data_IF_398614406526
#
_entry.id   IF_398614406526
#
_cell.length_a   1.000
_cell.length_b   1.000
_cell.length_c   1.000
_cell.angle_alpha   90.00
_cell.angle_beta   90.00
_cell.angle_gamma   90.00
#
_symmetry.space_group_name_H-M   'P 1'
#
loop_
_entity.id
_entity.type
_entity.pdbx_description
1 polymer ?
#
# COMPACT_ATOMS: atom_id res chain seq x y z
N UNK A 1 -17.51 -6.95 14.00
CA UNK A 1 -17.83 -6.12 13.31
C UNK A 1 -17.70 -6.52 11.93
N UNK A 2 -18.68 -6.25 11.22
CA UNK A 2 -19.02 -6.68 9.98
C UNK A 2 -18.21 -5.51 9.03
N UNK A 3 -17.15 -6.37 7.77
CA UNK A 3 -16.25 -5.41 6.89
C UNK A 3 -16.97 -5.71 5.68
N UNK A 4 -18.08 -4.28 5.85
CA UNK A 4 -19.08 -3.72 5.12
C UNK A 4 -18.35 -2.83 4.14
N UNK A 5 -17.13 -2.81 3.48
CA UNK A 5 -16.29 -2.03 2.72
C UNK A 5 -16.34 -2.42 1.36
N UNK A 6 -16.72 -2.00 0.51
CA UNK A 6 -16.45 -1.72 -0.86
C UNK A 6 -15.31 -1.81 -1.42
N UNK A 7 -14.53 -2.60 -1.56
CA UNK A 7 -13.00 -2.55 -2.67
C UNK A 7 -12.72 -1.51 -3.82
N UNK A 8 -11.52 -0.91 -3.76
CA UNK A 8 -11.77 0.54 -4.87
C UNK A 8 -10.74 -0.45 -5.74
N UNK A 9 -12.00 0.56 -7.02
CA UNK A 9 -11.77 0.15 -8.11
C UNK A 9 -11.61 -1.70 -8.65
N UNK A 10 -12.60 -1.92 -7.40
CA UNK A 10 -13.06 -3.98 -7.56
C UNK A 10 -12.72 -4.31 -9.57
N UNK A 11 -14.19 -4.14 -9.62
CA UNK A 11 -14.58 -4.44 -10.84
C UNK A 11 -13.30 -4.22 -12.20
N UNK A 12 -13.06 -2.64 -12.27
CA UNK A 12 -11.56 -2.96 -13.02
C UNK A 12 -10.05 -3.78 -12.71
N UNK A 13 -10.29 -3.67 -11.35
CA UNK A 13 -8.71 -4.89 -11.01
C UNK A 13 -9.33 -6.31 -11.59
N UNK A 14 -10.41 -7.25 -11.17
CA UNK A 14 -10.93 -8.18 -11.82
C UNK A 14 -10.89 -8.21 -13.41
N UNK A 15 -11.22 -7.48 -14.20
CA UNK A 15 -11.46 -7.69 -15.64
C UNK A 15 -10.17 -7.18 -16.15
N UNK A 16 -9.57 -6.14 -15.49
CA UNK A 16 -7.87 -6.53 -15.70
C UNK A 16 -7.12 -7.36 -15.57
N UNK A 17 -6.98 -8.18 -14.04
CA UNK A 17 -5.97 -9.18 -13.94
C UNK A 17 -6.56 -10.86 -14.46
N UNK A 18 -7.91 -10.82 -14.15
CA UNK A 18 -7.93 -12.65 -14.37
C UNK A 18 -8.42 -12.36 -15.80
N UNK A 19 -7.73 -13.33 -16.64
CA UNK A 19 -7.44 -13.86 -18.08
C UNK A 19 -7.28 -15.38 -18.37
N UNK A 20 -7.48 -15.83 -17.25
CA UNK A 20 -7.47 -17.19 -17.28
C UNK A 20 -7.77 -18.09 -16.08
N UNK A 21 -8.73 -18.63 -16.26
CA UNK A 21 -9.99 -18.83 -14.76
C UNK A 21 -9.35 -19.93 -14.30
N UNK A 22 -8.35 -20.67 -14.70
CA UNK A 22 -7.57 -22.00 -14.04
C UNK A 22 -6.79 -21.07 -13.54
N UNK A 23 -6.16 -20.20 -14.01
CA UNK A 23 -4.80 -19.59 -14.09
C UNK A 23 -4.76 -19.32 -11.98
N UNK A 24 -3.59 -18.89 -11.93
CA UNK A 24 -2.49 -18.56 -10.67
C UNK A 24 -2.46 -17.03 -10.47
N UNK A 25 -3.38 -16.41 -8.95
CA UNK A 25 -2.76 -15.25 -8.60
C UNK A 25 -2.50 -14.75 -7.51
N UNK A 26 -1.97 -13.82 -7.26
CA UNK A 26 -1.27 -13.42 -6.13
C UNK A 26 -2.12 -11.98 -5.57
N UNK A 27 -3.04 -11.94 -4.72
CA UNK A 27 -3.10 -10.53 -3.92
C UNK A 27 -2.23 -10.23 -2.83
N UNK A 28 -0.88 -9.64 -3.17
CA UNK A 28 -0.03 -9.25 -1.96
C UNK A 28 -0.19 -8.45 -0.68
N UNK A 29 -1.39 -7.88 -0.60
CA UNK A 29 -2.26 -7.23 0.25
C UNK A 29 -3.32 -7.01 0.00
N UNK A 30 -3.89 -8.41 0.81
CA UNK A 30 -5.16 -8.76 0.81
C UNK A 30 -6.22 -8.34 1.77
N UNK A 31 -5.75 -7.89 2.88
CA UNK A 31 -6.72 -7.14 3.95
C UNK A 31 -8.04 -8.01 4.44
N UNK A 32 -9.10 -7.16 4.32
CA UNK A 32 -9.95 -8.39 4.66
C UNK A 32 -10.69 -9.08 3.35
N UNK A 33 -10.10 -9.18 2.41
CA UNK A 33 -10.24 -9.95 1.44
C UNK A 33 -11.48 -9.92 0.17
N UNK A 34 -11.29 -8.71 0.27
CA UNK A 34 -12.45 -7.71 -0.46
C UNK A 34 -11.84 -7.94 -2.42
N UNK A 35 -10.49 -7.70 -2.41
CA UNK A 35 -10.22 -7.79 -4.11
C UNK A 35 -10.09 -10.02 -4.16
N UNK A 36 -9.35 -10.42 -3.34
CA UNK A 36 -9.35 -11.83 -3.15
C UNK A 36 -10.52 -12.10 -3.45
N UNK A 37 -11.15 -12.19 -2.88
CA UNK A 37 -12.57 -12.54 -2.85
C UNK A 37 -13.67 -12.13 -4.65
N UNK A 38 -13.35 -10.97 -5.23
CA UNK A 38 -13.81 -10.70 -6.22
C UNK A 38 -12.88 -11.47 -7.45
N UNK A 39 -11.48 -11.72 -7.40
CA UNK A 39 -10.65 -12.56 -8.24
C UNK A 39 -11.04 -14.19 -8.03
N UNK A 40 -11.11 -14.52 -6.49
CA UNK A 40 -12.04 -16.09 -6.63
C UNK A 40 -13.19 -16.33 -7.61
N UNK A 41 -14.48 -15.27 -7.61
CA UNK A 41 -15.50 -15.00 -7.66
C UNK A 41 -15.41 -15.40 -9.61
N UNK A 42 -14.21 -15.46 -10.17
CA UNK A 42 -13.97 -15.02 -11.62
C UNK A 42 -13.08 -16.60 -11.76
N UNK A 43 -12.77 -17.23 -11.23
CA UNK A 43 -12.08 -18.47 -10.96
C UNK A 43 -12.25 -19.92 -11.16
N UNK A 44 -12.24 -20.73 -11.68
CA UNK A 44 -12.56 -22.10 -11.84
C UNK A 44 -12.00 -23.20 -11.06
N UNK A 45 -12.39 -24.45 -10.72
CA UNK A 45 -11.50 -25.31 -9.61
C UNK A 45 -10.14 -25.70 -9.84
N UNK A 46 -9.76 -25.68 -11.35
CA UNK A 46 -8.42 -25.10 -11.18
C UNK A 46 -7.52 -24.25 -10.76
N UNK A 47 -8.18 -22.99 -10.66
CA UNK A 47 -7.56 -21.89 -10.22
C UNK A 47 -7.04 -21.71 -8.91
N UNK A 48 -5.91 -20.93 -8.89
CA UNK A 48 -5.39 -20.66 -7.23
C UNK A 48 -5.58 -19.00 -7.07
N UNK A 49 -5.95 -18.71 -5.62
CA UNK A 49 -5.56 -17.30 -5.10
C UNK A 49 -4.97 -17.67 -4.13
N UNK A 50 -3.93 -16.75 -4.08
CA UNK A 50 -2.34 -16.98 -3.33
C UNK A 50 -2.86 -15.63 -2.27
N UNK A 51 -3.51 -15.39 -1.42
CA UNK A 51 -3.71 -14.13 -0.59
C UNK A 51 -2.74 -13.73 0.60
N UNK A 52 -1.90 -12.45 0.77
CA UNK A 52 -0.97 -12.27 1.63
C UNK A 52 -0.84 -10.69 2.25
N UNK A 53 -1.08 -11.12 3.53
CA UNK A 53 -0.96 -9.69 4.18
C UNK A 53 -0.14 -10.08 5.59
N UNK A 54 0.70 -8.98 5.99
CA UNK A 54 1.21 -8.89 7.19
C UNK A 54 0.93 -8.41 8.47
N UNK A 55 -0.32 -7.88 8.14
CA UNK A 55 -1.50 -7.92 9.69
C UNK A 55 -2.04 -9.04 9.92
N UNK A 56 -2.00 -9.33 11.13
CA UNK A 56 -2.79 -10.75 11.60
C UNK A 56 -4.27 -10.42 11.47
N UNK A 57 -4.47 -9.44 11.50
CA UNK A 57 -6.10 -9.26 12.02
C UNK A 57 -6.58 -9.04 10.45
N UNK A 58 -5.94 -8.79 9.30
CA UNK A 58 -6.43 -8.73 8.00
C UNK A 58 -6.40 -10.04 7.40
N UNK A 59 -5.22 -10.97 7.78
CA UNK A 59 -5.11 -12.38 7.54
C UNK A 59 -5.98 -13.03 8.07
N UNK A 60 -6.58 -12.97 9.25
CA UNK A 60 -7.82 -13.62 10.21
C UNK A 60 -9.19 -13.54 9.30
N UNK A 61 -9.31 -12.40 8.77
CA UNK A 61 -10.63 -11.78 8.35
C UNK A 61 -10.95 -12.14 6.91
N UNK A 62 -9.55 -11.78 6.39
CA UNK A 62 -9.33 -11.92 5.02
C UNK A 62 -9.50 -14.04 3.98
N UNK A 63 -8.96 -14.22 5.58
CA UNK A 63 -9.07 -15.63 5.18
C UNK A 63 -10.54 -16.79 5.92
N UNK A 64 -11.18 -15.81 6.90
CA UNK A 64 -13.05 -16.53 6.98
C UNK A 64 -13.56 -15.46 5.81
N UNK A 65 -13.50 -14.98 5.64
CA UNK A 65 -14.57 -14.56 3.89
C UNK A 65 -14.17 -15.31 2.67
N UNK A 66 -13.10 -15.45 2.72
CA UNK A 66 -12.64 -16.28 1.61
C UNK A 66 -13.06 -18.21 2.01
N UNK A 67 -13.03 -18.42 3.03
CA UNK A 67 -13.52 -19.47 3.19
C UNK A 67 -15.11 -20.03 3.19
N UNK A 68 -15.79 -19.02 3.72
CA UNK A 68 -17.08 -17.92 3.47
C UNK A 68 -17.75 -18.18 2.45
N UNK A 69 -17.16 -17.83 1.39
CA UNK A 69 -17.26 -17.27 0.05
C UNK A 69 -17.96 -18.51 -1.00
N UNK A 70 -18.00 -19.27 -0.70
CA UNK A 70 -18.18 -21.00 -1.82
C UNK A 70 -17.48 -20.65 -2.82
N UNK A 71 -16.41 -20.22 -2.82
CA UNK A 71 -15.74 -20.00 -4.00
C UNK A 71 -15.13 -21.65 -4.57
N UNK A 72 -15.22 -21.60 -6.22
CA UNK A 72 -14.79 -22.76 -7.08
C UNK A 72 -13.28 -23.00 -6.83
N UNK A 73 -12.43 -21.94 -6.44
CA UNK A 73 -11.01 -22.01 -7.00
C UNK A 73 -10.47 -22.62 -5.61
N UNK A 74 -9.13 -23.00 -5.68
CA UNK A 74 -8.34 -22.96 -4.68
C UNK A 74 -8.05 -22.01 -4.19
N UNK A 75 -7.79 -21.62 -2.74
CA UNK A 75 -7.45 -20.81 -1.63
C UNK A 75 -6.11 -21.03 -0.53
N UNK A 76 -5.39 -20.42 -0.98
CA UNK A 76 -4.22 -19.86 0.10
C UNK A 76 -4.07 -18.89 0.91
N UNK A 77 -3.96 -18.32 2.30
CA UNK A 77 -3.67 -17.34 2.60
C UNK A 77 -2.21 -17.91 3.06
N UNK A 78 -1.43 -16.62 3.65
CA UNK A 78 -0.13 -16.15 4.59
C UNK A 78 -0.36 -14.86 5.41
N UNK A 79 0.41 -14.63 6.47
CA UNK A 79 0.82 -13.72 6.98
C UNK A 79 2.49 -13.19 6.65
N UNK A 80 2.68 -12.36 6.38
CA UNK A 80 3.96 -12.07 5.44
C UNK A 80 3.50 -10.37 5.14
N UNK A 81 5.15 -9.83 5.11
CA UNK A 81 4.96 -9.03 4.33
C UNK A 81 5.29 -9.14 2.51
N UNK A 82 4.67 -7.95 1.79
CA UNK A 82 4.60 -8.49 0.56
C UNK A 82 6.05 -8.21 -0.03
N UNK A 83 7.53 -7.84 0.52
CA UNK A 83 8.48 -8.01 0.12
C UNK A 83 8.90 -9.40 0.28
N UNK A 84 8.32 -10.40 0.83
CA UNK A 84 8.87 -11.66 1.25
C UNK A 84 7.09 -12.28 0.67
N UNK A 85 6.52 -11.93 -0.68
CA UNK A 85 6.03 -12.65 -1.25
C UNK A 85 6.41 -13.77 -2.52
N UNK A 86 7.46 -13.66 -2.69
CA UNK A 86 8.20 -14.87 -3.25
C UNK A 86 8.77 -16.01 -2.05
N UNK A 87 9.03 -15.82 -1.12
CA UNK A 87 9.10 -16.80 -0.22
C UNK A 87 7.82 -17.42 -0.08
N UNK A 88 6.80 -16.78 0.12
CA UNK A 88 5.46 -17.69 0.44
C UNK A 88 4.88 -18.44 -0.84
N UNK A 89 5.18 -17.85 -2.36
CA UNK A 89 5.07 -18.69 -3.10
C UNK A 89 5.81 -19.77 -3.46
N UNK A 90 7.03 -19.94 -3.12
CA UNK A 90 8.27 -20.86 -3.06
C UNK A 90 7.54 -21.68 -1.93
N UNK A 91 7.35 -21.53 -0.84
CA UNK A 91 6.53 -22.32 0.25
C UNK A 91 5.38 -23.40 -0.25
N UNK A 92 4.38 -22.86 -0.99
CA UNK A 92 3.27 -23.36 -1.15
C UNK A 92 3.82 -24.03 -3.13
N UNK A 93 4.94 -24.27 -3.35
CA UNK A 93 5.36 -24.96 -4.59
C UNK A 93 4.95 -24.12 -5.64
N UNK A 94 4.18 -23.01 -5.67
CA UNK A 94 4.06 -21.73 -6.58
C UNK A 94 5.41 -21.47 -7.25
N UNK A 95 5.07 -21.54 -8.50
CA UNK A 95 6.30 -21.30 -9.54
C UNK A 95 6.40 -19.45 -10.33
N UNK A 96 5.96 -19.45 -11.33
CA UNK A 96 5.60 -18.62 -12.17
C UNK A 96 3.67 -18.16 -11.76
N UNK A 97 3.08 -17.36 -12.16
CA UNK A 97 1.61 -16.99 -11.90
C UNK A 97 1.13 -16.24 -13.43
N UNK A 98 -0.51 -16.01 -12.59
CA UNK A 98 -0.82 -15.64 -14.67
C UNK A 98 -1.06 -13.68 -13.87
N UNK A 99 -1.12 -13.71 -12.28
CA UNK A 99 -1.49 -12.36 -12.12
C UNK A 99 -1.02 -12.28 -10.90
N UNK A 100 -0.23 -10.50 -10.20
CA UNK A 100 0.04 -10.10 -8.98
C UNK A 100 -1.01 -8.92 -9.31
N UNK A 101 -1.39 -8.84 -7.66
CA UNK A 101 -2.05 -7.60 -7.69
C UNK A 101 -1.47 -6.92 -6.03
N UNK A 102 -1.43 -5.87 -5.67
CA UNK A 102 -1.30 -4.47 -4.73
C UNK A 102 -2.06 -3.94 -4.78
N UNK A 103 -3.06 -3.61 -3.39
CA UNK A 103 -4.05 -2.79 -2.98
C UNK A 103 -2.71 -1.86 -1.98
N UNK A 104 -2.26 -0.94 -1.77
CA UNK A 104 -1.17 -0.21 -1.77
C UNK A 104 -1.47 0.42 -0.41
N UNK A 105 -1.14 0.67 0.63
CA UNK A 105 -1.56 2.13 2.26
C UNK A 105 -2.22 0.79 3.06
N UNK A 106 -3.30 1.84 3.53
CA UNK A 106 -4.07 0.97 4.87
C UNK A 106 -5.29 0.98 4.66
N UNK A 107 -5.63 -0.45 5.30
CA UNK A 107 -6.98 -0.80 5.23
C UNK A 107 -8.08 -0.01 5.96
N UNK A 108 -9.51 -0.25 5.63
CA UNK A 108 -10.22 0.49 6.45
C UNK A 108 -10.60 0.39 7.29
N UNK A 109 -9.85 -1.06 7.73
CA UNK A 109 -10.04 -1.26 9.35
C UNK A 109 -9.22 -0.62 10.06
N UNK A 110 -7.93 -0.66 9.83
CA UNK A 110 -7.16 0.05 10.36
C UNK A 110 -7.18 1.36 10.53
N UNK A 111 -8.07 2.12 9.81
CA UNK A 111 -8.32 3.27 9.52
C UNK A 111 -9.67 3.82 10.60
N UNK A 112 -10.79 2.57 11.13
CA UNK A 112 -11.41 2.64 11.79
C UNK A 112 -11.33 2.17 12.78
N UNK A 113 -10.54 1.43 13.53
CA UNK A 113 -10.28 1.04 14.53
C UNK A 113 -9.02 1.88 15.18
N UNK A 114 -9.90 2.56 16.15
CA UNK A 114 -8.79 3.71 17.01
C UNK A 114 -7.75 3.48 17.72
N UNK A 115 -7.90 2.19 18.28
CA UNK A 115 -6.96 1.30 18.99
C UNK A 115 -5.18 1.12 18.06
N UNK A 116 -5.95 0.87 16.09
CA UNK A 116 -4.75 0.74 15.47
C UNK A 116 -3.66 2.13 15.30
N UNK A 117 -4.19 3.10 15.97
CA UNK A 117 -3.32 4.87 16.01
C UNK A 117 -3.09 5.32 14.28
N UNK A 118 -3.99 5.03 13.25
CA UNK A 118 -3.78 5.27 11.90
C UNK A 118 -4.65 6.16 11.70
N UNK A 119 -5.77 6.92 12.15
CA UNK A 119 -6.52 7.88 12.28
C UNK A 119 -5.86 9.26 12.94
N UNK A 120 -6.21 10.07 12.67
CA UNK A 120 -5.76 11.32 12.83
C UNK A 120 -7.88 11.90 13.26
N UNK A 121 -8.73 11.06 12.90
CA UNK A 121 -10.19 11.62 13.59
C UNK A 121 -10.26 11.26 14.52
N UNK A 122 -10.21 10.06 15.16
CA UNK A 122 -9.95 9.32 16.73
C UNK A 122 -8.94 9.22 17.08
N UNK A 123 -8.93 9.44 18.97
CA UNK A 123 -8.20 9.27 19.66
C UNK A 123 -7.90 7.65 20.10
N UNK A 124 -6.53 8.15 19.80
CA UNK A 124 -5.95 6.41 20.50
C UNK A 124 -4.48 6.03 20.43
N UNK A 125 -4.14 4.77 20.69
CA UNK A 125 -2.67 4.63 20.91
C UNK A 125 -2.15 5.45 19.63
N UNK A 126 -0.98 5.77 19.91
CA UNK A 126 -0.22 6.17 18.68
C UNK A 126 0.90 5.14 18.00
N UNK A 127 0.50 4.30 17.56
CA UNK A 127 1.19 3.16 17.11
C UNK A 127 1.50 2.77 15.88
N UNK A 128 0.64 3.13 14.69
CA UNK A 128 0.45 2.59 13.15
C UNK A 128 0.88 1.21 12.82
N UNK A 129 1.84 0.71 13.31
CA UNK A 129 1.78 -0.86 13.26
C UNK A 129 0.85 -1.72 12.47
N UNK A 130 1.30 -1.89 11.40
CA UNK A 130 0.59 -2.92 10.46
C UNK A 130 0.66 -4.23 10.81
N UNK A 131 2.38 -4.42 11.10
CA UNK A 131 2.25 -5.71 12.01
C UNK A 131 2.72 -5.02 13.18
N UNK A 132 1.79 -5.54 14.02
CA UNK A 132 2.59 -5.70 15.66
C UNK A 132 3.70 -6.00 16.03
N UNK A 133 4.07 -7.14 15.71
CA UNK A 133 4.84 -7.66 16.03
C UNK A 133 7.14 -6.91 15.78
N UNK A 134 6.71 -6.30 14.77
CA UNK A 134 7.67 -5.11 14.92
C UNK A 134 7.67 -3.88 16.43
N UNK A 135 9.16 -3.93 15.91
CA UNK A 135 9.41 -3.08 17.36
C UNK A 135 9.06 -1.46 16.84
N UNK A 136 9.32 -1.08 15.94
CA UNK A 136 8.99 0.28 15.57
C UNK A 136 7.53 0.77 15.57
N UNK A 137 6.68 1.80 16.22
CA UNK A 137 5.70 2.11 15.93
C UNK A 137 5.84 3.99 16.20
N UNK A 138 4.99 4.50 15.82
CA UNK A 138 4.88 5.98 15.67
C UNK A 138 4.76 6.42 17.03
N UNK A 139 4.64 6.15 17.96
CA UNK A 139 4.97 6.80 19.80
C UNK A 139 6.84 6.80 19.84
N UNK A 140 7.46 5.24 19.10
CA UNK A 140 8.37 5.50 18.82
C UNK A 140 9.37 6.93 17.92
N UNK A 141 9.05 6.94 16.94
CA UNK A 141 9.39 7.59 16.16
C UNK A 141 9.34 9.23 16.76
N UNK A 142 7.89 9.77 17.42
CA UNK A 142 7.72 10.58 18.27
C UNK A 142 8.48 11.51 18.94
N UNK A 143 8.29 10.30 19.65
CA UNK A 143 8.99 10.17 21.13
C UNK A 143 10.44 10.16 20.81
N UNK A 144 11.12 9.92 20.44
CA UNK A 144 12.68 8.80 19.84
C UNK A 144 13.94 10.38 19.09
N UNK A 145 13.30 10.09 17.47
CA UNK A 145 13.91 10.30 16.92
C UNK A 145 14.45 12.00 17.02
N UNK A 146 15.10 12.49 16.93
CA UNK A 146 15.89 13.88 16.76
C UNK A 146 14.97 15.13 16.16
N UNK A 147 14.91 15.91 16.50
CA UNK A 147 14.93 16.92 15.38
C UNK A 147 14.81 17.06 14.26
N UNK A 148 16.02 16.82 13.57
CA UNK A 148 16.20 16.75 12.07
C UNK A 148 15.78 15.57 11.39
N UNK A 149 15.79 14.43 12.26
CA UNK A 149 14.94 12.82 11.59
C UNK A 149 13.59 13.53 11.19
N UNK A 150 12.80 13.87 12.60
CA UNK A 150 11.34 13.88 12.59
C UNK A 150 10.42 14.97 11.10
N UNK A 151 11.69 16.24 10.90
CA UNK A 151 11.59 17.08 9.82
C UNK A 151 11.80 16.15 8.76
N UNK A 152 13.20 15.16 8.52
CA UNK A 152 13.27 14.77 7.25
C UNK A 152 12.15 13.59 6.89
N UNK A 153 11.32 13.33 7.58
CA UNK A 153 10.43 11.35 7.66
C UNK A 153 9.24 12.91 7.37
N UNK A 154 8.56 13.85 8.01
CA UNK A 154 7.09 14.70 7.84
C UNK A 154 7.71 15.09 6.40
N UNK A 155 8.31 15.74 5.85
CA UNK A 155 8.97 16.21 4.67
C UNK A 155 9.16 15.43 3.32
N UNK A 156 9.45 14.30 3.67
CA UNK A 156 9.82 12.88 2.62
C UNK A 156 8.62 12.34 2.17
N UNK A 157 8.15 11.67 3.33
CA UNK A 157 6.83 11.08 3.15
C UNK A 157 5.25 11.96 3.60
N UNK A 158 5.54 13.04 3.77
CA UNK A 158 4.29 13.61 3.67
C UNK A 158 4.18 14.64 2.89
N UNK A 159 4.83 14.94 2.28
CA UNK A 159 5.31 16.11 1.10
C UNK A 159 5.16 17.69 1.89
N UNK A 160 5.55 17.88 3.28
CA UNK A 160 4.61 18.54 4.00
C UNK A 160 5.59 20.13 4.47
N UNK A 161 5.05 20.97 3.97
CA UNK A 161 5.65 22.10 3.95
C UNK A 161 6.53 22.64 5.36
N UNK A 162 5.26 22.59 6.39
CA UNK A 162 5.85 22.68 7.89
C UNK A 162 6.57 21.64 8.67
N UNK A 163 7.43 20.98 7.69
CA UNK A 163 7.49 19.84 8.36
C UNK A 163 8.91 20.43 9.71
N UNK A 164 9.44 21.24 9.10
CA UNK A 164 10.06 21.65 10.45
C UNK A 164 10.07 22.56 11.51
N UNK A 165 9.15 22.98 11.45
CA UNK A 165 8.49 23.38 12.41
C UNK A 165 7.25 22.76 13.24
N UNK A 166 6.62 21.59 12.97
CA UNK A 166 6.14 20.62 13.22
C UNK A 166 7.40 19.36 14.16
N UNK A 167 8.16 19.13 13.79
CA UNK A 167 9.40 18.47 14.05
C UNK A 167 9.90 19.20 15.57
N UNK A 168 9.71 20.79 15.50
CA UNK A 168 10.45 21.38 16.37
C UNK A 168 9.10 21.61 17.67
N UNK A 169 7.78 21.54 17.36
CA UNK A 169 7.14 21.52 18.36
C UNK A 169 6.97 20.08 18.61
N UNK A 170 6.77 19.30 18.02
CA UNK A 170 7.21 17.87 18.72
C UNK A 170 7.92 17.21 20.02
N UNK A 171 9.22 18.33 19.23
CA UNK A 171 10.01 17.80 20.73
C UNK A 171 10.03 19.14 21.96
N UNK A 172 9.00 20.19 21.35
CA UNK A 172 9.27 20.45 22.45
C UNK A 172 8.11 20.23 23.51
N UNK A 173 7.40 19.98 22.78
CA UNK A 173 6.11 19.19 23.82
C UNK A 173 6.55 17.92 24.54
N UNK A 174 6.98 17.07 23.82
CA UNK A 174 7.58 15.75 24.75
C UNK A 174 8.86 15.90 25.69
N UNK A 175 9.38 16.78 25.68
CA UNK A 175 10.09 17.77 27.13
C UNK A 175 9.37 17.58 28.00
N UNK A 176 8.14 17.69 28.08
CA UNK A 176 6.86 17.78 29.06
C UNK A 176 6.25 16.88 29.29
N UNK A 177 5.65 16.57 28.35
CA UNK A 177 5.45 14.65 28.69
C UNK A 177 5.45 14.39 26.88
N UNK A 178 5.80 12.71 27.23
CA UNK A 178 5.67 11.70 26.35
C UNK A 178 3.93 12.31 25.61
N UNK A 179 4.22 11.83 24.15
CA UNK A 179 3.08 11.94 23.18
C UNK A 179 2.57 10.29 23.12
N UNK A 180 1.31 10.01 22.82
CA UNK A 180 1.44 8.37 23.05
C UNK A 180 -0.31 7.95 22.87
N UNK A 181 -0.54 9.44 22.39
CA UNK A 181 -1.93 9.31 21.77
C UNK A 181 -1.84 10.12 20.56
N UNK A 182 -2.85 9.80 19.33
CA UNK A 182 -3.11 10.33 18.53
C UNK A 182 -3.65 12.19 18.40
N UNK A 183 -4.98 12.07 19.56
CA UNK A 183 -5.38 13.21 19.69
C UNK A 183 -3.97 14.21 19.78
N UNK A 184 -2.85 13.82 21.24
CA UNK A 184 -2.14 14.67 21.10
C UNK A 184 -1.44 14.92 20.38
N UNK A 185 -1.00 14.25 19.34
CA UNK A 185 -0.11 14.58 18.40
C UNK A 185 -0.65 15.63 17.17
N UNK A 186 -2.21 15.43 17.21
CA UNK A 186 -3.26 16.37 16.41
C UNK A 186 -3.19 17.84 17.06
N UNK A 187 -2.68 17.94 18.31
CA UNK A 187 -2.86 19.52 19.08
C UNK A 187 -1.72 19.91 18.47
N UNK A 188 -0.98 19.11 18.86
CA UNK A 188 0.67 19.74 18.90
C UNK A 188 0.99 20.45 17.11
N UNK A 189 0.73 18.82 16.23
CA UNK A 189 0.30 19.58 14.73
C UNK A 189 -0.16 20.86 14.64
N UNK A 190 -1.36 20.85 14.96
CA UNK A 190 -2.56 22.01 15.02
C UNK A 190 -1.53 23.61 15.46
N UNK A 191 -0.88 22.94 16.49
CA UNK A 191 -0.37 24.31 16.97
C UNK A 191 0.90 24.97 15.98
N UNK A 192 1.55 23.79 15.59
CA UNK A 192 2.71 24.49 14.38
C UNK A 192 2.11 24.85 13.40
N UNK A 193 1.24 24.34 13.09
CA UNK A 193 0.70 25.26 11.57
C UNK A 193 -0.19 26.22 11.53
N UNK A 194 0.35 27.48 10.88
CA UNK A 194 -0.71 28.50 11.03
C UNK A 194 -1.90 28.52 10.84
N UNK A 195 -2.95 29.35 11.44
CA UNK A 195 -4.35 29.21 11.40
C UNK A 195 -4.68 29.49 9.87
N UNK A 196 -4.00 30.46 9.45
CA UNK A 196 -4.63 30.71 7.82
C UNK A 196 -4.41 29.73 6.81
N UNK A 197 -2.94 28.71 7.07
CA UNK A 197 -2.93 27.93 6.42
C UNK A 197 -3.68 26.38 6.72
N UNK A 198 -4.74 25.92 7.59
CA UNK A 198 -5.48 25.43 7.88
C UNK A 198 -6.82 25.72 7.55
N UNK A 199 -7.68 26.68 6.72
CA UNK A 199 -9.13 27.23 6.76
C UNK A 199 -8.94 26.74 5.63
N UNK A 200 -8.23 26.61 4.48
CA UNK A 200 -8.16 25.86 3.12
C UNK A 200 -7.20 24.59 2.99
N UNK A 201 -8.28 23.30 2.51
CA UNK A 201 -7.51 22.53 3.02
C UNK A 201 -7.58 21.19 3.35
N UNK A 202 -6.96 19.87 3.23
CA UNK A 202 -6.96 18.98 4.26
C UNK A 202 -6.42 18.98 5.57
N UNK A 203 -7.17 18.06 6.35
CA UNK A 203 -7.01 18.22 7.90
C UNK A 203 -5.46 18.27 8.13
N UNK A 204 -5.15 19.39 8.84
CA UNK A 204 -3.40 20.00 8.97
C UNK A 204 -2.61 18.46 9.58
N UNK A 205 -3.21 17.27 10.19
CA UNK A 205 -2.50 16.15 10.69
C UNK A 205 -2.01 15.10 9.82
N UNK A 206 -2.99 15.37 8.28
CA UNK A 206 -3.25 14.37 7.19
C UNK A 206 -1.48 13.71 7.31
N UNK A 207 -1.34 14.81 6.61
CA UNK A 207 0.30 14.54 6.00
C UNK A 207 1.47 13.84 6.82
N UNK A 208 1.69 14.79 8.26
CA UNK A 208 2.29 14.09 9.01
C UNK A 208 2.03 12.60 9.18
N UNK A 209 0.53 12.28 9.53
CA UNK A 209 0.32 10.86 9.86
C UNK A 209 0.43 10.11 8.56
N UNK A 210 0.28 10.74 7.33
CA UNK A 210 1.09 9.81 6.37
C UNK A 210 2.52 8.88 6.77
N UNK A 211 3.10 10.61 6.74
CA UNK A 211 4.78 10.11 6.74
C UNK A 211 5.19 9.28 7.75
N UNK A 212 4.39 9.06 8.96
CA UNK A 212 4.66 8.49 10.00
C UNK A 212 4.58 6.67 9.75
N UNK A 213 3.37 6.95 9.48
CA UNK A 213 2.59 5.43 8.68
C UNK A 213 3.90 5.08 7.65
N UNK A 214 4.25 5.36 6.73
CA UNK A 214 5.20 5.00 5.81
C UNK A 214 6.47 4.74 6.66
N UNK A 215 7.18 5.77 7.21
CA UNK A 215 8.32 5.47 8.27
C UNK A 215 8.42 4.14 9.13
N UNK A 216 7.27 3.86 10.05
CA UNK A 216 6.86 2.96 10.60
C UNK A 216 6.95 1.80 9.98
N UNK A 217 6.02 1.64 8.74
CA UNK A 217 5.62 0.53 8.26
C UNK A 217 6.98 0.31 6.78
N UNK A 218 8.13 0.79 6.96
CA UNK A 218 9.03 1.20 5.35
C UNK A 218 8.09 0.62 4.33
N UNK A 219 6.93 1.18 4.18
CA UNK A 219 6.11 1.05 2.68
C UNK A 219 6.77 1.50 1.38
N UNK A 220 7.42 2.70 1.27
CA UNK A 220 7.87 3.11 0.03
C UNK A 220 9.59 2.26 -0.23
N UNK A 221 9.95 1.95 1.19
CA UNK A 221 11.52 1.74 0.72
C UNK A 221 11.46 0.03 0.41
N UNK A 222 10.90 -0.86 0.54
CA UNK A 222 10.78 -1.88 0.04
C UNK A 222 10.02 -2.05 -1.47
N UNK A 223 8.92 -1.48 -1.69
CA UNK A 223 7.78 -1.21 -2.93
C UNK A 223 8.82 -1.36 -4.34
N UNK A 224 10.05 -0.25 -4.54
CA UNK A 224 10.54 -0.56 -5.72
C UNK A 224 10.91 -2.38 -6.19
N UNK A 225 11.46 -2.38 -5.33
CA UNK A 225 12.25 -4.06 -5.34
C UNK A 225 11.25 -4.99 -4.72
N UNK A 226 10.48 -5.27 -4.62
CA UNK A 226 9.13 -5.83 -4.75
C UNK A 226 8.06 -6.03 -6.02
N UNK A 227 8.29 -5.03 -7.05
CA UNK A 227 7.58 -4.72 -7.96
C UNK A 227 8.48 -5.58 -9.01
N UNK A 228 9.87 -5.16 -9.11
CA UNK A 228 10.66 -6.03 -9.73
C UNK A 228 10.54 -7.78 -9.97
N UNK A 229 11.10 -7.87 -8.52
CA UNK A 229 10.55 -9.25 -8.28
C UNK A 229 9.32 -9.94 -8.54
N UNK A 230 8.37 -8.91 -8.64
CA UNK A 230 6.81 -9.25 -8.92
C UNK A 230 6.66 -9.86 -10.56
N UNK A 231 7.12 -8.45 -11.08
CA UNK A 231 7.26 -8.54 -12.37
C UNK A 231 8.23 -10.12 -13.42
N UNK A 232 8.99 -10.34 -12.56
CA UNK A 232 9.38 -11.60 -12.53
C UNK A 232 9.20 -12.87 -12.25
N UNK A 233 8.29 -13.23 -11.97
CA UNK A 233 7.44 -13.65 -11.16
C UNK A 233 6.13 -14.50 -12.10
N UNK A 234 6.19 -13.41 -12.75
CA UNK A 234 4.78 -13.47 -14.20
C UNK A 234 5.54 -14.42 -15.08
N UNK A 235 4.35 -14.80 -15.11
CA UNK A 235 4.43 -15.85 -17.00
C UNK A 235 4.12 -14.89 -18.24
N UNK A 236 4.99 -15.44 -18.91
CA UNK A 236 4.66 -14.40 -20.03
C UNK A 236 2.80 -13.72 -20.67
N UNK A 237 2.38 -12.69 -20.94
CA UNK A 237 1.14 -12.58 -20.74
C UNK A 237 0.51 -12.56 -19.28
N UNK A 238 0.96 -13.16 -18.33
CA UNK A 238 0.95 -12.69 -17.27
C UNK A 238 0.71 -10.89 -16.76
N UNK A 239 -0.16 -10.32 -16.35
CA UNK A 239 -0.32 -9.26 -15.47
C UNK A 239 -0.17 -8.95 -14.03
N UNK A 240 -0.12 -7.55 -13.95
CA UNK A 240 0.52 -6.49 -12.22
C UNK A 240 -0.73 -5.34 -12.78
N UNK A 241 -1.43 -5.17 -11.64
CA UNK A 241 -2.14 -4.47 -10.84
C UNK A 241 -1.79 -4.15 -9.64
N UNK A 242 -1.40 -2.54 -9.55
CA UNK A 242 -1.35 -1.96 -8.42
C UNK A 242 -1.73 -0.78 -8.14
N UNK A 243 -2.83 -0.60 -7.12
CA UNK A 243 -3.64 0.43 -6.81
C UNK A 243 -2.85 1.68 -5.83
N UNK A 244 -2.75 2.65 -5.77
CA UNK A 244 -2.17 3.67 -5.22
C UNK A 244 -2.94 4.68 -4.63
N UNK A 245 -2.00 5.53 -3.26
CA UNK A 245 -3.47 6.22 -2.98
C UNK A 245 -3.05 7.60 -2.91
N UNK A 246 -1.34 8.12 -2.89
CA UNK A 246 -0.70 9.05 -2.87
C UNK A 246 0.52 9.19 -3.55
N UNK A 247 1.02 10.31 -4.18
CA UNK A 247 2.03 10.53 -4.67
C UNK A 247 3.17 10.34 -4.98
N UNK A 248 3.50 9.72 -3.63
CA UNK A 248 4.72 8.90 -3.51
C UNK A 248 4.88 7.25 -4.06
N UNK A 249 3.93 6.95 -3.99
CA UNK A 249 3.52 5.79 -4.35
C UNK A 249 3.33 5.80 -5.84
N UNK A 250 2.90 6.17 -6.17
CA UNK A 250 2.56 6.57 -7.71
C UNK A 250 3.43 6.33 -8.62
N UNK A 251 4.38 7.51 -8.08
CA UNK A 251 5.76 8.16 -8.89
C UNK A 251 6.81 6.65 -8.54
N UNK A 252 6.69 5.68 -7.61
CA UNK A 252 7.57 4.79 -7.46
C UNK A 252 6.82 3.67 -8.71
N UNK A 253 5.94 3.51 -8.82
CA UNK A 253 4.82 2.33 -9.74
C UNK A 253 5.30 2.63 -10.66
N UNK A 254 5.26 3.71 -11.28
CA UNK A 254 5.16 4.32 -12.04
C UNK A 254 6.55 4.39 -13.04
N UNK A 255 7.74 4.90 -12.02
CA UNK A 255 9.70 4.73 -12.67
C UNK A 255 9.65 3.64 -12.61
N UNK A 256 9.45 2.57 -12.19
CA UNK A 256 9.66 1.09 -12.47
C UNK A 256 9.28 0.12 -13.46
N UNK A 257 7.64 0.70 -13.49
CA UNK A 257 7.19 0.30 -14.83
C UNK A 257 7.76 1.17 -16.24
N UNK A 258 8.19 1.98 -16.13
CA UNK A 258 8.66 2.68 -17.39
C UNK A 258 10.11 2.13 -17.55
N UNK A 259 10.32 1.52 -16.41
CA UNK A 259 11.95 1.23 -16.69
C UNK A 259 12.07 0.05 -16.61
N UNK A 260 10.92 -0.71 -16.91
CA UNK A 260 10.80 -1.92 -17.02
C UNK A 260 9.92 -2.20 -18.68
N UNK A 261 9.40 -1.28 -19.64
CA UNK A 261 9.07 -1.18 -20.00
C UNK A 261 9.99 -1.03 -21.08
N UNK A 262 10.37 0.19 -21.09
CA UNK A 262 12.19 0.26 -21.97
C UNK A 262 13.05 -0.67 -22.06
N UNK A 263 13.52 -1.46 -20.72
CA UNK A 263 14.72 -2.23 -20.79
C UNK A 263 15.80 -1.69 -20.70
N UNK A 264 16.16 -1.23 -21.41
CA UNK A 264 17.43 -0.33 -21.35
C UNK A 264 17.96 0.83 -20.55
N UNK A 265 18.98 0.51 -19.94
CA UNK A 265 19.71 1.26 -18.65
C UNK A 265 20.60 2.03 -19.28
N UNK A 266 20.99 2.34 -20.56
CA UNK A 266 22.22 2.88 -20.88
C UNK A 266 21.42 4.61 -21.47
N UNK A 267 22.54 5.58 -20.76
CA UNK A 267 22.50 7.06 -21.26
C UNK A 267 22.06 7.16 -22.69
N UNK A 268 21.12 8.05 -22.65
CA UNK A 268 19.86 8.56 -24.17
C UNK A 268 21.19 8.76 -25.07
N UNK A 269 22.51 9.34 -24.43
CA UNK A 269 23.52 9.87 -26.19
C UNK A 269 24.10 8.53 -26.27
N UNK A 270 23.95 7.09 -25.53
CA UNK A 270 25.27 5.90 -26.61
C UNK A 270 24.76 5.47 -27.18
N UNK A 271 25.57 5.20 -28.30
CA UNK A 271 25.05 5.17 -29.62
C UNK A 271 24.66 3.61 -29.95
N UNK A 272 25.61 2.89 -28.77
CA UNK A 272 24.78 1.35 -28.97
C UNK A 272 24.26 1.10 -27.50
N UNK A 273 23.84 0.64 -27.28
CA UNK A 273 22.99 -0.29 -26.36
C UNK A 273 24.04 -1.45 -25.51
N UNK A 274 24.83 -1.27 -24.55
CA UNK A 274 25.88 -2.26 -24.02
C UNK A 274 25.01 -2.86 -22.46
N UNK A 275 24.21 -2.65 -22.60
CA UNK A 275 23.84 -3.27 -21.04
C UNK A 275 22.79 -4.69 -21.20
N UNK A 276 22.37 -4.94 -22.24
CA UNK A 276 22.05 -6.35 -22.81
C UNK A 276 20.22 -6.26 -22.17
N UNK A 277 20.25 -5.38 -21.43
CA UNK A 277 18.49 -5.67 -20.83
C UNK A 277 16.84 -5.58 -22.05
N UNK A 278 16.56 -6.46 -21.74
CA UNK A 278 15.04 -6.18 -22.73
C UNK A 278 14.69 -5.86 -22.00
N UNK A 279 12.71 -5.03 -22.89
CA UNK A 279 11.72 -4.79 -21.82
C UNK A 279 11.12 -6.23 -21.31
N UNK A 280 10.71 -5.63 -20.34
CA UNK A 280 9.68 -6.64 -19.43
C UNK A 280 8.60 -6.84 -19.38
N UNK A 281 8.03 -5.97 -19.80
CA UNK A 281 6.68 -5.43 -19.71
C UNK A 281 6.18 -4.41 -20.61
N UNK A 282 4.86 -4.44 -20.72
CA UNK A 282 4.10 -3.88 -22.13
C UNK A 282 3.30 -2.76 -21.31
N UNK A 283 3.42 -1.68 -21.31
CA UNK A 283 2.24 -0.64 -20.29
C UNK A 283 0.80 -1.01 -20.79
N UNK A 284 -0.39 -1.76 -20.03
CA UNK A 284 -1.52 -1.42 -20.12
C UNK A 284 -2.70 -0.17 -19.93
N UNK A 285 -1.96 1.04 -19.26
CA UNK A 285 -2.11 2.03 -19.04
C UNK A 285 -2.68 2.35 -17.61
N UNK A 286 -3.51 2.84 -17.11
CA UNK A 286 -4.21 3.97 -15.71
C UNK A 286 -5.56 3.76 -15.59
N UNK A 287 -6.30 3.60 -14.82
CA UNK A 287 -7.32 4.01 -14.50
C UNK A 287 -7.55 4.46 -12.64
N UNK A 288 -8.56 5.83 -12.96
CA UNK A 288 -8.97 6.17 -11.51
C UNK A 288 -10.24 5.66 -11.30
N UNK A 289 -11.02 6.53 -10.07
CA UNK A 289 -12.76 6.14 -9.76
C UNK A 289 -12.97 6.83 -10.60
N UNK A 290 -14.15 6.03 -11.05
CA UNK A 290 -15.17 6.96 -11.35
C UNK A 290 -16.17 8.52 -10.59
N UNK A 291 -16.98 9.19 -11.25
CA UNK A 291 -17.03 10.17 -10.03
C UNK A 291 -18.48 9.82 -9.11
N UNK A 292 -19.10 8.56 -9.56
CA UNK A 292 -20.17 8.02 -8.84
C UNK A 292 -19.62 6.73 -8.07
N UNK A 293 -18.53 6.18 -8.06
CA UNK A 293 -17.15 5.67 -6.97
C UNK A 293 -16.69 6.48 -5.62
N UNK A 294 -16.71 7.81 -6.41
CA UNK A 294 -15.72 8.92 -5.56
C UNK A 294 -16.98 9.23 -4.60
N UNK A 295 -17.97 9.45 -4.93
CA UNK A 295 -19.65 9.58 -4.36
C UNK A 295 -19.86 8.95 -3.46
N UNK A 296 -20.03 7.71 -3.52
CA UNK A 296 -19.76 6.97 -2.48
C UNK A 296 -18.99 6.15 -1.48
N UNK A 297 -17.61 6.49 -2.21
CA UNK A 297 -16.49 6.27 -1.38
C UNK A 297 -15.05 7.19 -1.79
N UNK A 298 -15.36 8.33 -0.65
CA UNK A 298 -14.56 9.30 -0.57
C UNK A 298 -13.28 8.87 -0.53
N UNK A 299 -12.38 7.93 0.36
CA UNK A 299 -11.20 7.57 0.28
C UNK A 299 -10.68 6.87 -0.82
N UNK A 300 -11.92 6.51 -1.90
CA UNK A 300 -11.06 6.15 -3.24
C UNK A 300 -10.55 7.59 -4.07
N UNK A 301 -10.86 8.83 -3.85
CA UNK A 301 -11.05 9.86 -4.49
C UNK A 301 -9.13 10.09 -4.97
N UNK A 302 -8.06 9.44 -4.46
CA UNK A 302 -6.81 10.07 -4.51
C UNK A 302 -6.44 8.53 -5.55
N UNK A 303 -7.01 7.24 -5.25
CA UNK A 303 -6.63 6.01 -5.72
C UNK A 303 -6.63 5.67 -7.44
N UNK A 304 -5.65 5.68 -8.00
CA UNK A 304 -4.78 4.96 -8.97
C UNK A 304 -4.58 3.85 -9.14
N UNK A 305 -5.47 2.36 -10.12
CA UNK A 305 -4.93 1.68 -10.88
C UNK A 305 -3.87 1.70 -11.71
N UNK A 306 -2.59 0.98 -11.68
CA UNK A 306 -1.78 1.28 -12.57
C UNK A 306 -1.48 -0.37 -13.65
N UNK A 307 -1.60 -0.56 -14.88
CA UNK A 307 -1.67 -1.67 -15.04
C UNK A 307 -0.37 -2.27 -15.97
N UNK A 308 -0.10 -3.32 -16.24
CA UNK A 308 1.14 -3.91 -17.19
C UNK A 308 1.47 -5.51 -17.40
N UNK A 309 1.52 -5.88 -18.40
CA UNK A 309 1.46 -7.48 -18.33
C UNK A 309 2.82 -7.02 -19.02
N UNK A 310 3.19 -8.48 -18.44
CA UNK A 310 5.02 -9.61 -18.77
C UNK A 310 4.77 -10.07 -20.55
N UNK A 311 5.77 -9.11 -20.59
CA UNK A 311 6.26 -9.69 -22.12
C UNK A 311 6.62 -11.17 -22.35
#
# INVERSE_FOLDING_TARGET
MEFKHKSILLGRSVDFLITDTEGVYVDCTMGGGGHSAGFAARLGAGGLIVGIDQDADAVEAGTKRLAEGGFACKIRTARANFKDFTVVLDGFGVGLVDGIFFDLGVSSYQLDNAERGFSYMHDGPLDMRMDRSCALDAAYVVNRYGEEELDAVIRRYGEERWSARIAKFIVAERRKRPIVTTGQLVEVIKKAVPKGARQDGPHPAKRTFQALRIEVNNELGILEKTLEAAVGRLKSGGRIGVITFHSLEDRIVKQVFARLVRGCTCPPRLPVCVCGKKPMLTQAGSVVPSAAEVEENPRSRSARLRCAVRI
#
